data_IF_293612529445
#
_entry.id   IF_293612529445
#
_cell.length_a   1.000
_cell.length_b   1.000
_cell.length_c   1.000
_cell.angle_alpha   90.00
_cell.angle_beta   90.00
_cell.angle_gamma   90.00
#
_symmetry.space_group_name_H-M   'P 1'
#
loop_
_entity.id
_entity.type
_entity.pdbx_description
1 polymer ?
#
# COMPACT_ATOMS: atom_id res chain seq x y z
N UNK A 1 9.69 -2.55 7.61
CA UNK A 1 8.36 -2.12 7.02
C UNK A 1 8.29 -2.11 5.93
N UNK A 2 7.74 -2.94 4.75
CA UNK A 2 7.99 -2.85 3.01
C UNK A 2 6.93 -1.16 3.10
N UNK A 3 7.86 -0.56 1.90
CA UNK A 3 7.28 0.35 1.70
C UNK A 3 5.50 -0.14 0.29
N UNK A 4 4.57 0.84 0.85
CA UNK A 4 3.28 0.42 0.28
C UNK A 4 2.36 1.74 -0.13
N UNK A 5 1.96 1.02 -1.55
CA UNK A 5 1.28 2.49 -2.05
C UNK A 5 -0.44 1.38 -1.92
N UNK A 6 -1.95 2.43 -1.72
CA UNK A 6 -3.00 1.80 -1.67
C UNK A 6 -3.82 2.79 -2.67
N UNK A 7 -4.96 1.86 -3.16
CA UNK A 7 -6.22 2.49 -3.59
C UNK A 7 -7.00 2.11 -2.68
N UNK A 8 -8.01 3.17 -2.21
CA UNK A 8 -8.62 3.55 -1.50
C UNK A 8 -9.86 4.19 -1.09
N UNK A 9 -11.25 4.09 -0.93
CA UNK A 9 -12.56 5.09 -1.29
C UNK A 9 -12.86 5.55 0.24
N UNK A 10 -12.62 6.75 0.12
CA UNK A 10 -13.01 7.99 0.79
C UNK A 10 -14.27 8.69 0.90
N UNK A 11 -14.89 8.88 2.14
CA UNK A 11 -15.90 9.45 2.07
C UNK A 11 -15.91 9.96 4.11
N UNK A 12 -16.14 11.55 3.76
CA UNK A 12 -15.90 12.29 4.73
C UNK A 12 -14.47 11.44 5.34
N UNK A 13 -14.57 10.66 6.77
CA UNK A 13 -13.53 10.44 7.84
C UNK A 13 -13.60 9.14 7.39
N UNK A 14 -14.33 8.13 7.31
CA UNK A 14 -14.15 6.79 6.72
C UNK A 14 -13.42 6.31 5.05
N UNK A 15 -12.48 5.45 5.59
CA UNK A 15 -11.67 5.26 4.73
C UNK A 15 -11.82 3.71 4.65
N UNK A 16 -11.78 3.35 3.20
CA UNK A 16 -11.91 1.98 3.12
C UNK A 16 -11.00 1.02 1.53
N UNK A 17 -9.84 0.51 2.00
CA UNK A 17 -8.57 0.02 1.09
C UNK A 17 -8.67 -0.72 0.28
N UNK A 18 -8.86 -0.67 -0.85
CA UNK A 18 -9.36 -1.81 -1.54
C UNK A 18 -7.99 -2.49 -2.59
N UNK A 19 -6.88 -2.29 -2.87
CA UNK A 19 -5.67 -2.68 -3.25
C UNK A 19 -4.60 -2.12 -2.69
N UNK A 20 -3.30 -2.89 -2.81
CA UNK A 20 -2.42 -2.76 -1.98
C UNK A 20 -1.27 -2.87 -3.67
N UNK A 21 -0.04 -1.84 -3.32
CA UNK A 21 0.91 -1.95 -4.07
C UNK A 21 2.25 -2.20 -3.07
N UNK A 22 3.20 -3.23 -3.30
CA UNK A 22 4.13 -3.21 -2.15
C UNK A 22 5.50 -3.18 -3.43
N UNK A 23 6.15 -2.05 -2.80
CA UNK A 23 7.26 -1.46 -3.76
C UNK A 23 7.10 -1.04 -5.20
N UNK A 24 5.96 -0.59 -5.19
CA UNK A 24 5.32 0.20 -6.65
C UNK A 24 4.16 0.64 -6.93
N UNK A 25 3.87 1.24 -7.81
CA UNK A 25 2.66 2.13 -8.05
C UNK A 25 1.80 1.43 -9.09
N UNK A 26 1.23 0.05 -9.03
CA UNK A 26 0.87 -0.77 -9.81
C UNK A 26 0.39 0.02 -11.45
N UNK A 27 0.48 -0.33 -12.36
CA UNK A 27 0.60 0.24 -13.67
C UNK A 27 -1.19 1.11 -13.85
N UNK A 28 -2.08 0.20 -13.82
CA UNK A 28 -3.66 0.41 -14.07
C UNK A 28 -4.03 1.48 -13.49
N UNK A 29 -3.55 1.66 -12.00
CA UNK A 29 -3.40 2.94 -11.34
C UNK A 29 -3.10 4.28 -11.72
N UNK A 30 -2.18 4.66 -12.45
CA UNK A 30 -1.17 5.32 -13.58
C UNK A 30 -2.31 5.99 -14.72
N UNK A 31 -3.16 4.25 -15.13
CA UNK A 31 -4.18 4.91 -16.46
C UNK A 31 -5.48 6.08 -15.37
N UNK A 32 -5.40 6.24 -14.10
CA UNK A 32 -6.37 7.16 -14.22
C UNK A 32 -6.38 8.42 -13.64
N UNK A 33 -5.10 9.03 -14.11
CA UNK A 33 -4.52 10.38 -13.73
C UNK A 33 -4.04 11.25 -14.48
N UNK A 34 -4.62 12.65 -14.70
CA UNK A 34 -3.98 13.20 -15.41
C UNK A 34 -2.69 14.03 -14.39
N UNK A 35 -1.99 14.72 -15.82
CA UNK A 35 -0.18 15.29 -15.16
C UNK A 35 -0.85 16.42 -14.02
N UNK A 36 -1.65 16.46 -14.07
CA UNK A 36 -1.69 17.52 -12.43
C UNK A 36 -2.25 16.57 -11.41
N UNK A 37 -2.62 15.80 -11.38
CA UNK A 37 -3.25 14.86 -10.07
C UNK A 37 -1.64 14.28 -9.90
N UNK A 38 -0.29 14.14 -10.56
CA UNK A 38 0.70 13.38 -10.04
C UNK A 38 1.75 14.63 -9.84
N UNK A 39 1.34 16.01 -10.42
CA UNK A 39 2.00 16.79 -10.20
C UNK A 39 2.39 18.01 -9.04
N UNK A 40 3.46 17.58 -8.54
CA UNK A 40 3.56 18.29 -6.64
C UNK A 40 3.61 19.63 -6.80
N UNK A 41 2.55 19.59 -5.81
CA UNK A 41 2.53 21.16 -5.49
C UNK A 41 3.51 21.92 -4.76
N UNK A 42 4.00 22.81 -4.97
CA UNK A 42 5.42 23.59 -4.61
C UNK A 42 5.32 23.90 -2.99
N UNK A 43 4.58 23.32 -1.99
CA UNK A 43 4.04 23.95 -0.94
C UNK A 43 3.71 23.14 0.05
N UNK A 44 3.04 21.70 -0.01
CA UNK A 44 2.93 21.23 0.89
C UNK A 44 3.11 19.27 0.34
N UNK A 45 4.20 19.07 1.35
CA UNK A 45 5.22 17.77 0.94
C UNK A 45 4.04 16.93 2.29
N UNK A 46 3.26 16.91 2.29
CA UNK A 46 2.46 15.77 3.44
C UNK A 46 1.65 14.89 2.78
N UNK A 47 0.99 15.16 1.82
CA UNK A 47 0.42 14.01 1.27
C UNK A 47 0.52 14.20 -0.47
N UNK A 48 1.33 12.99 -0.87
CA UNK A 48 1.35 12.88 -2.05
C UNK A 48 -0.05 11.93 -2.29
N UNK A 49 -1.28 12.38 -2.06
CA UNK A 49 -2.41 11.69 -1.92
C UNK A 49 -3.04 11.59 -2.58
N UNK A 50 -3.96 11.78 -4.14
CA UNK A 50 -4.53 11.71 -5.25
C UNK A 50 -5.69 11.20 -4.68
N UNK A 51 -6.65 12.35 -4.90
CA UNK A 51 -8.39 12.00 -4.71
C UNK A 51 -9.08 12.73 -5.37
N UNK A 52 -9.56 11.45 -6.49
CA UNK A 52 -10.68 11.57 -7.70
C UNK A 52 -11.77 11.49 -7.27
N UNK A 53 -12.99 12.27 -7.67
CA UNK A 53 -13.72 12.19 -7.96
C UNK A 53 -14.55 10.81 -8.83
N UNK A 54 -15.25 9.94 -8.49
CA UNK A 54 -15.82 8.31 -9.17
C UNK A 54 -15.70 8.78 -10.72
N UNK A 55 -16.75 10.23 -11.09
CA UNK A 55 -16.89 9.94 -12.50
C UNK A 55 -15.63 10.51 -12.93
N UNK A 56 -14.72 11.06 -12.74
CA UNK A 56 -13.34 11.38 -13.43
C UNK A 56 -12.77 9.74 -13.83
N UNK A 57 -12.52 9.09 -12.47
CA UNK A 57 -12.35 7.38 -12.33
C UNK A 57 -12.67 6.77 -13.67
N UNK A 58 -14.02 6.74 -13.54
CA UNK A 58 -15.15 6.15 -15.05
C UNK A 58 -14.41 6.63 -16.04
N UNK A 59 -14.41 8.02 -15.96
CA UNK A 59 -13.80 8.47 -17.64
C UNK A 59 -12.84 8.42 -18.10
N UNK A 60 -11.71 8.14 -17.06
CA UNK A 60 -10.35 8.17 -17.36
C UNK A 60 -10.81 6.21 -17.37
N UNK A 61 -10.93 5.72 -16.69
CA UNK A 61 -11.13 4.15 -16.86
C UNK A 61 -11.55 3.79 -18.12
N UNK A 62 -12.45 4.61 -19.19
CA UNK A 62 -13.01 4.42 -20.29
C UNK A 62 -12.40 4.38 -21.57
N UNK A 63 -11.44 6.08 -21.34
CA UNK A 63 -10.96 6.96 -22.38
C UNK A 63 -9.39 5.85 -22.39
N UNK A 64 -8.47 5.59 -21.44
CA UNK A 64 -7.67 4.67 -21.43
C UNK A 64 -7.67 3.48 -21.50
N UNK A 65 -8.92 2.33 -21.57
CA UNK A 65 -8.99 1.36 -21.88
C UNK A 65 -8.15 1.07 -23.29
N UNK A 66 -8.45 1.48 -24.22
CA UNK A 66 -7.93 1.65 -25.49
C UNK A 66 -6.30 1.63 -26.21
N UNK A 67 -5.68 1.95 -24.75
CA UNK A 67 -4.22 1.73 -24.78
C UNK A 67 -3.74 0.56 -24.54
N UNK A 68 -4.67 -0.35 -23.17
CA UNK A 68 -4.05 -1.38 -23.06
C UNK A 68 -4.59 -2.03 -24.17
N UNK A 69 -5.47 -2.06 -24.93
CA UNK A 69 -6.30 -2.79 -25.74
C UNK A 69 -5.58 -3.25 -26.87
N UNK A 70 -4.83 -1.92 -27.79
CA UNK A 70 -3.63 -1.83 -28.47
C UNK A 70 -2.13 -2.24 -27.94
N UNK A 71 -1.83 -2.21 -26.83
CA UNK A 71 -0.33 -2.44 -26.03
C UNK A 71 -0.47 -3.59 -25.10
N UNK A 72 -0.92 -3.82 -24.33
CA UNK A 72 -1.16 -5.36 -23.80
C UNK A 72 -2.44 -5.47 -23.60
N UNK A 73 -3.22 -5.96 -24.71
CA UNK A 73 -4.54 -6.66 -24.53
C UNK A 73 -4.71 -7.96 -24.00
N UNK A 74 -3.58 -8.45 -23.60
CA UNK A 74 -3.41 -10.30 -22.34
C UNK A 74 -4.09 -9.54 -20.91
N UNK A 75 -4.05 -7.95 -21.09
CA UNK A 75 -4.74 -7.89 -19.02
C UNK A 75 -5.72 -7.12 -19.65
N UNK A 76 -6.32 -6.68 -20.65
CA UNK A 76 -7.48 -6.21 -21.00
C UNK A 76 -8.90 -6.64 -19.92
N UNK A 77 -8.96 -8.29 -19.73
CA UNK A 77 -10.23 -8.41 -19.02
C UNK A 77 -9.72 -8.66 -17.72
N UNK A 78 -8.25 -8.48 -16.95
CA UNK A 78 -8.35 -8.34 -15.66
C UNK A 78 -8.52 -6.84 -15.08
N UNK A 79 -8.21 -6.11 -16.05
CA UNK A 79 -8.44 -4.61 -16.50
C UNK A 79 -10.01 -3.75 -16.03
N UNK A 80 -10.74 -4.91 -16.75
CA UNK A 80 -11.79 -4.78 -16.86
C UNK A 80 -12.66 -4.94 -15.92
N UNK A 81 -11.91 -5.87 -15.49
CA UNK A 81 -12.67 -6.64 -14.05
C UNK A 81 -12.25 -5.75 -12.60
N UNK A 82 -10.92 -5.67 -13.04
CA UNK A 82 -10.24 -4.34 -12.05
C UNK A 82 -11.28 -3.29 -11.84
N UNK A 83 -11.40 -2.58 -12.83
CA UNK A 83 -12.44 -1.39 -12.66
C UNK A 83 -13.80 -1.78 -12.34
N UNK A 84 -14.66 -3.20 -12.56
CA UNK A 84 -15.90 -3.25 -11.85
C UNK A 84 -15.51 -3.27 -10.57
N UNK A 85 -14.56 -3.96 -9.91
CA UNK A 85 -14.66 -4.15 -8.70
C UNK A 85 -14.29 -2.93 -7.72
N UNK A 86 -13.36 -1.85 -8.54
CA UNK A 86 -13.19 -1.05 -7.71
C UNK A 86 -14.87 -0.06 -7.56
N UNK A 87 -15.67 -0.04 -8.71
CA UNK A 87 -17.28 0.65 -9.10
C UNK A 87 -17.97 -0.43 -8.15
N UNK A 88 -17.89 -1.90 -7.62
CA UNK A 88 -18.81 -2.41 -6.99
C UNK A 88 -19.06 -2.04 -5.61
N UNK A 89 -17.50 -1.67 -4.98
CA UNK A 89 -17.18 -0.90 -3.63
C UNK A 89 -17.42 0.46 -3.28
N UNK A 90 -18.19 1.01 -4.60
CA UNK A 90 -18.06 2.68 -4.29
C UNK A 90 -19.39 2.84 -3.93
N UNK A 91 -19.68 3.70 -3.24
CA UNK A 91 -20.83 3.94 -2.39
C UNK A 91 -21.19 6.03 -2.28
N UNK A 92 -22.28 6.37 -2.09
CA UNK A 92 -22.78 7.52 -2.69
C UNK A 92 -21.50 8.57 -1.05
N UNK A 93 -21.35 9.76 -2.61
CA UNK A 93 -20.08 10.53 -1.71
C UNK A 93 -18.86 9.75 -1.42
N UNK A 94 -18.17 8.65 -1.82
CA UNK A 94 -17.06 8.28 -1.82
C UNK A 94 -16.34 9.16 -2.69
N UNK A 95 -14.73 9.28 -2.81
CA UNK A 95 -13.98 9.78 -4.12
C UNK A 95 -12.83 8.74 -3.53
N UNK A 96 -11.80 8.29 -4.61
CA UNK A 96 -11.10 7.19 -5.37
C UNK A 96 -9.48 8.12 -4.55
N UNK A 97 -9.46 7.52 -3.88
CA UNK A 97 -8.11 8.03 -3.37
C UNK A 97 -7.07 7.15 -3.34
N UNK A 98 -5.40 7.49 -3.72
CA UNK A 98 -4.31 6.73 -3.94
C UNK A 98 -3.50 7.47 -2.93
N UNK A 99 -2.49 6.43 -2.17
CA UNK A 99 -1.93 6.85 -1.15
C UNK A 99 -0.70 6.22 -1.74
N UNK A 100 0.39 6.93 -2.31
CA UNK A 100 1.57 6.63 -3.21
C UNK A 100 2.81 7.16 -2.46
N UNK A 101 2.92 7.58 -1.49
CA UNK A 101 3.52 8.89 -0.76
C UNK A 101 4.70 7.93 -0.44
N UNK A 102 4.82 6.34 0.29
CA UNK A 102 5.83 5.79 0.59
C UNK A 102 6.58 5.13 -0.13
N UNK A 103 6.46 4.67 -1.40
CA UNK A 103 6.81 4.58 -2.78
C UNK A 103 7.49 5.28 -3.45
N UNK A 104 6.87 6.84 -3.28
CA UNK A 104 7.37 7.70 -4.58
C UNK A 104 8.43 8.48 -3.63
N UNK A 105 8.72 7.98 -2.47
CA UNK A 105 9.69 8.67 -1.55
C UNK A 105 11.21 7.74 -1.51
N UNK A 106 10.52 6.65 -2.20
CA UNK A 106 12.16 5.94 -2.69
C UNK A 106 12.53 6.52 -3.58
N UNK A 107 12.50 7.24 -4.99
CA UNK A 107 13.22 7.63 -6.03
C UNK A 107 13.16 9.38 -5.58
N UNK A 108 12.73 9.66 -4.80
CA UNK A 108 12.00 10.80 -4.02
C UNK A 108 11.18 12.08 -4.61
N UNK A 109 10.55 12.17 -4.29
CA UNK A 109 8.78 12.92 -4.54
C UNK A 109 9.07 13.90 -6.01
N UNK A 110 9.99 14.59 -5.97
CA UNK A 110 10.27 15.24 -7.60
C UNK A 110 10.59 14.20 -8.43
N UNK A 111 10.95 12.99 -8.78
CA UNK A 111 11.62 12.23 -9.42
C UNK A 111 10.41 11.10 -9.94
N UNK A 112 9.72 10.78 -8.17
CA UNK A 112 8.68 10.13 -8.41
C UNK A 112 7.96 11.19 -9.39
N UNK A 113 7.51 12.02 -9.07
CA UNK A 113 6.37 13.10 -10.39
C UNK A 113 6.73 12.84 -11.68
N UNK A 114 7.93 13.54 -11.63
CA UNK A 114 7.98 13.15 -12.82
C UNK A 114 8.04 12.18 -13.89
N UNK A 115 8.42 10.59 -13.14
CA UNK A 115 8.65 9.92 -13.60
C UNK A 115 6.99 9.38 -14.33
N UNK A 116 5.79 10.03 -13.28
CA UNK A 116 4.43 9.45 -13.36
C UNK A 116 3.70 10.80 -14.26
N UNK A 117 4.52 12.07 -14.60
CA UNK A 117 3.87 12.96 -15.27
C UNK A 117 4.33 12.06 -16.74
N UNK A 118 5.95 11.54 -16.88
CA UNK A 118 6.04 10.77 -18.65
C UNK A 118 5.25 9.38 -18.60
N UNK A 119 4.94 8.74 -17.56
CA UNK A 119 4.23 7.50 -18.05
C UNK A 119 2.88 8.28 -18.71
N UNK A 120 2.05 8.85 -17.75
CA UNK A 120 1.12 9.46 -18.12
C UNK A 120 0.72 9.97 -19.68
N UNK A 121 1.90 11.00 -20.02
CA UNK A 121 1.78 11.10 -21.27
C UNK A 121 1.96 10.11 -22.63
N UNK A 122 2.90 8.91 -22.22
CA UNK A 122 2.73 7.88 -22.87
C UNK A 122 2.16 7.18 -23.00
N UNK A 123 0.52 7.38 -22.19
CA UNK A 123 -0.85 6.66 -22.15
C UNK A 123 -1.19 7.75 -23.04
N UNK A 124 -1.21 8.58 -22.65
CA UNK A 124 -2.28 9.42 -23.78
C UNK A 124 -1.72 9.54 -25.13
N UNK A 125 -0.37 9.64 -25.19
CA UNK A 125 0.09 9.93 -26.71
C UNK A 125 0.20 8.11 -27.47
N UNK A 126 -0.41 7.04 -26.62
CA UNK A 126 -0.32 5.52 -27.20
C UNK A 126 1.55 5.39 -27.46
N UNK A 127 2.21 5.39 -26.56
CA UNK A 127 3.67 5.37 -26.73
C UNK A 127 4.05 4.89 -25.67
N UNK A 128 4.08 3.11 -25.91
CA UNK A 128 4.54 2.00 -24.46
C UNK A 128 5.61 1.67 -24.72
N UNK A 129 6.47 2.54 -25.41
CA UNK A 129 8.17 2.04 -25.35
C UNK A 129 8.32 3.38 -23.93
N UNK A 130 7.78 4.53 -24.14
CA UNK A 130 8.30 5.48 -23.40
C UNK A 130 8.00 5.49 -21.61
N UNK A 131 7.04 4.22 -21.53
CA UNK A 131 6.77 4.03 -19.92
C UNK A 131 8.10 3.40 -19.21
N UNK A 132 7.98 3.52 -17.75
CA UNK A 132 9.27 3.42 -16.91
C UNK A 132 8.83 2.01 -16.65
N UNK A 133 7.57 1.61 -16.90
CA UNK A 133 7.31 -0.22 -15.84
C UNK A 133 6.85 -1.26 -17.89
N UNK A 134 7.19 -2.52 -17.31
CA UNK A 134 6.70 -3.02 -18.86
C UNK A 134 4.88 -3.73 -18.81
N UNK A 135 4.72 -3.74 -19.95
CA UNK A 135 3.11 -3.79 -19.88
C UNK A 135 3.56 -5.95 -20.24
N UNK A 136 4.36 -6.47 -20.24
CA UNK A 136 5.11 -7.62 -20.58
C UNK A 136 5.33 -8.42 -19.15
N UNK A 137 5.28 -7.84 -17.95
CA UNK A 137 5.23 -8.59 -17.21
C UNK A 137 4.51 -9.81 -16.73
N UNK A 138 5.08 -10.69 -15.82
CA UNK A 138 4.67 -12.11 -15.86
C UNK A 138 3.80 -11.85 -14.75
N UNK A 139 4.15 -11.24 -13.32
CA UNK A 139 3.43 -11.31 -12.29
C UNK A 139 2.22 -9.97 -12.33
N UNK A 140 1.40 -10.08 -13.07
CA UNK A 140 0.84 -9.10 -13.82
C UNK A 140 -0.67 -8.61 -12.53
N UNK A 141 -0.64 -9.46 -11.74
CA UNK A 141 -1.74 -9.19 -10.35
C UNK A 141 -0.55 -8.03 -9.45
N UNK A 142 0.74 -8.38 -9.53
CA UNK A 142 1.49 -7.60 -8.47
C UNK A 142 1.34 -6.04 -9.15
N UNK A 143 2.42 -6.01 -10.59
CA UNK A 143 2.67 -5.05 -11.40
C UNK A 143 1.55 -4.15 -11.96
N UNK A 144 0.38 -4.84 -12.44
CA UNK A 144 -0.40 -4.12 -12.88
C UNK A 144 -2.11 -3.69 -11.93
N UNK A 145 -2.01 -4.61 -11.06
CA UNK A 145 -3.51 -4.36 -9.76
C UNK A 145 -3.50 -4.10 -8.44
N UNK A 146 -1.83 -4.54 -8.25
CA UNK A 146 -1.55 -4.45 -6.63
C UNK A 146 -2.75 -5.77 -6.04
N UNK A 147 -2.09 -6.51 -5.48
CA UNK A 147 -3.13 -7.35 -4.81
C UNK A 147 -4.20 -6.85 -3.77
N UNK A 148 -5.35 -7.13 -4.49
CA UNK A 148 -6.81 -7.05 -3.15
C UNK A 148 -5.68 -7.36 -2.01
N UNK A 149 -6.79 -6.19 -0.82
CA UNK A 149 -6.24 -6.83 0.60
C UNK A 149 -6.31 -7.95 1.07
N UNK A 150 -5.49 -8.82 1.66
CA UNK A 150 -5.66 -10.27 2.36
C UNK A 150 -7.22 -10.53 2.75
N UNK A 151 -7.33 -9.33 3.88
CA UNK A 151 -8.78 -9.90 4.63
C UNK A 151 -9.71 -9.22 3.60
N UNK A 152 -9.55 -8.35 2.12
CA UNK A 152 -11.03 -9.27 1.32
C UNK A 152 -11.76 -9.93 1.48
N UNK A 153 -11.67 -10.67 0.96
CA UNK A 153 -12.79 -11.92 0.91
C UNK A 153 -14.34 -12.02 1.05
N UNK A 154 -14.22 -10.96 3.01
CA UNK A 154 -15.25 -11.50 3.66
C UNK A 154 -15.56 -10.00 3.45
N UNK A 155 -15.30 -8.97 2.75
CA UNK A 155 -15.59 -7.54 2.69
C UNK A 155 -16.05 -7.09 1.26
N UNK A 156 -15.63 -8.21 0.45
CA UNK A 156 -16.07 -8.47 -1.50
C UNK A 156 -17.54 -8.42 -1.34
N UNK A 157 -18.03 -7.88 -2.54
CA UNK A 157 -19.01 -8.35 -2.86
C UNK A 157 -19.18 -10.20 -3.68
N UNK A 158 -20.55 -10.36 -3.77
CA UNK A 158 -20.63 -11.90 -4.09
C UNK A 158 -20.23 -11.93 -5.70
N UNK A 159 -20.14 -10.79 -6.51
CA UNK A 159 -19.41 -10.89 -7.55
C UNK A 159 -18.38 -9.89 -7.60
N UNK A 160 -17.19 -10.29 -6.81
CA UNK A 160 -15.40 -9.79 -6.51
C UNK A 160 -15.04 -9.95 -7.68
N UNK A 161 -13.26 -9.27 -7.76
CA UNK A 161 -12.00 -9.73 -8.77
C UNK A 161 -11.86 -10.68 -8.10
N UNK A 162 -11.77 -11.83 -7.13
CA UNK A 162 -11.20 -13.33 -6.58
C UNK A 162 -12.12 -14.12 -7.55
N UNK A 163 -12.92 -13.47 -7.94
CA UNK A 163 -14.02 -14.88 -8.68
C UNK A 163 -13.84 -14.55 -10.18
N UNK A 164 -13.10 -13.63 -10.41
CA UNK A 164 -12.68 -13.05 -11.77
C UNK A 164 -11.94 -14.20 -12.62
N UNK A 165 -12.39 -15.37 -13.48
CA UNK A 165 -11.60 -15.98 -14.51
C UNK A 165 -10.05 -15.58 -14.87
N UNK A 166 -10.22 -13.92 -14.91
CA UNK A 166 -8.77 -13.34 -15.53
C UNK A 166 -7.73 -13.28 -14.09
N UNK A 167 -8.65 -12.66 -13.07
CA UNK A 167 -7.60 -12.92 -12.02
C UNK A 167 -6.91 -14.08 -11.78
N UNK A 168 -7.54 -15.05 -11.41
CA UNK A 168 -7.35 -16.60 -11.54
C UNK A 168 -6.72 -17.21 -12.43
N UNK A 169 -6.56 -16.72 -13.59
CA UNK A 169 -5.96 -17.20 -14.65
C UNK A 169 -3.95 -16.97 -14.40
N UNK A 170 -4.72 -15.52 -14.04
CA UNK A 170 -2.99 -14.66 -13.81
C UNK A 170 -2.66 -15.19 -12.22
N UNK A 171 -3.30 -15.62 -11.20
CA UNK A 171 -2.80 -16.20 -10.27
C UNK A 171 -2.51 -17.58 -10.25
N UNK A 172 -3.18 -18.60 -10.70
CA UNK A 172 -2.49 -19.69 -11.59
C UNK A 172 -1.60 -19.67 -12.28
N UNK A 173 -0.98 -18.68 -12.91
CA UNK A 173 0.20 -18.32 -13.60
C UNK A 173 1.72 -17.78 -12.78
N UNK A 174 0.98 -17.45 -11.66
CA UNK A 174 2.26 -16.97 -10.93
C UNK A 174 2.55 -18.31 -9.91
N UNK A 175 1.45 -19.21 -9.73
CA UNK A 175 1.69 -20.12 -8.30
C UNK A 175 2.30 -21.44 -8.90
N UNK A 176 2.42 -21.25 -10.32
CA UNK A 176 2.89 -22.54 -11.26
C UNK A 176 2.28 -24.17 -10.51
N UNK A 177 3.20 -25.10 -11.56
CA UNK A 177 2.73 -26.38 -11.08
C UNK A 177 2.59 -26.90 -9.09
N UNK A 178 2.88 -26.43 -8.21
CA UNK A 178 3.63 -26.56 -7.19
C UNK A 178 2.98 -26.20 -6.19
N UNK A 179 2.25 -24.87 -6.03
CA UNK A 179 1.58 -24.47 -5.20
C UNK A 179 -0.12 -24.15 -4.75
N UNK A 180 -1.00 -25.19 -5.77
CA UNK A 180 -2.04 -25.75 -5.78
C UNK A 180 -2.51 -26.33 -4.90
N UNK A 181 -1.40 -27.16 -4.13
CA UNK A 181 -1.94 -28.54 -3.61
C UNK A 181 -2.07 -27.63 -2.02
N UNK A 182 -1.47 -26.45 -1.24
CA UNK A 182 -1.28 -26.17 -0.29
C UNK A 182 -2.42 -24.67 0.01
N UNK A 183 -2.90 -24.30 -1.28
CA UNK A 183 -4.18 -23.38 -1.09
C UNK A 183 -5.29 -24.10 -0.95
N UNK A 184 -5.78 -25.27 -1.48
CA UNK A 184 -6.99 -25.99 -0.81
C UNK A 184 -7.04 -26.21 0.75
N UNK A 185 -5.87 -26.41 0.99
CA UNK A 185 -5.52 -26.72 2.46
C UNK A 185 -5.77 -24.99 3.46
N UNK A 186 -5.05 -24.05 3.10
CA UNK A 186 -5.52 -22.71 3.89
C UNK A 186 -7.31 -22.40 3.90
N UNK A 187 -8.06 -22.24 1.99
CA UNK A 187 -9.13 -22.12 2.24
C UNK A 187 -10.26 -22.76 3.24
N UNK A 188 -9.95 -24.14 3.29
CA UNK A 188 -10.75 -25.14 4.29
C UNK A 188 -10.49 -25.08 5.59
N UNK A 189 -9.09 -24.38 5.67
CA UNK A 189 -8.93 -23.76 7.26
C UNK A 189 -9.53 -22.31 7.90
N UNK A 190 -9.42 -21.39 6.53
CA UNK A 190 -9.83 -20.58 7.18
C UNK A 190 -11.47 -20.44 7.61
N UNK A 191 -12.15 -21.62 6.69
CA UNK A 191 -14.01 -21.70 6.31
C UNK A 191 -14.23 -22.34 7.74
N UNK A 192 -12.86 -23.44 8.68
CA UNK A 192 -12.89 -24.45 9.57
C UNK A 192 -12.71 -23.77 10.99
N UNK A 193 -12.14 -21.85 10.84
CA UNK A 193 -11.58 -21.34 11.77
C UNK A 193 -13.18 -20.44 12.06
N UNK A 194 -13.99 -20.09 11.22
CA UNK A 194 -14.73 -19.68 11.45
C UNK A 194 -16.45 -20.43 12.33
N UNK A 195 -16.68 -21.40 11.75
CA UNK A 195 -17.57 -22.42 12.28
C UNK A 195 -17.27 -22.50 14.30
N UNK A 196 -15.92 -22.47 14.41
CA UNK A 196 -15.31 -22.72 15.97
C UNK A 196 -15.41 -21.65 16.61
N UNK A 197 -15.11 -20.07 16.22
CA UNK A 197 -15.77 -18.77 16.88
C UNK A 197 -17.06 -18.49 17.14
N UNK A 198 -17.84 -19.49 16.09
CA UNK A 198 -19.45 -19.11 16.22
C UNK A 198 -19.84 -20.27 17.61
N UNK A 199 -19.26 -21.07 17.46
CA UNK A 199 -19.47 -22.16 19.34
C UNK A 199 -18.39 -21.64 20.32
N UNK A 200 -17.93 -21.00 20.10
CA UNK A 200 -17.37 -20.53 21.59
C UNK A 200 -17.84 -19.41 21.97
N UNK A 201 -18.42 -18.36 21.00
CA UNK A 201 -19.49 -17.52 21.56
C UNK A 201 -20.50 -17.65 22.05
N UNK A 202 -21.39 -18.89 21.91
CA UNK A 202 -22.17 -19.46 22.55
C UNK A 202 -22.23 -20.15 23.84
N UNK A 203 -20.68 -20.72 24.60
CA UNK A 203 -20.29 -20.73 25.59
C UNK A 203 -20.03 -19.93 27.16
N UNK A 204 -19.40 -18.60 26.12
CA UNK A 204 -19.10 -17.81 27.43
C UNK A 204 -20.00 -16.94 28.08
N UNK A 205 -21.37 -16.84 27.58
CA UNK A 205 -23.02 -16.13 28.06
C UNK A 205 -23.16 -16.96 29.62
N UNK A 206 -22.80 -18.07 29.70
CA UNK A 206 -22.89 -19.29 31.02
C UNK A 206 -22.42 -19.22 31.79
N UNK A 207 -21.30 -18.37 32.14
CA UNK A 207 -19.91 -18.97 33.24
C UNK A 207 -19.68 -17.48 33.72
N UNK A 208 -20.31 -16.63 34.21
CA UNK A 208 -19.92 -15.28 34.68
C UNK A 208 -20.93 -15.14 35.92
N UNK A 209 -20.19 -16.02 37.09
CA UNK A 209 -20.43 -15.89 38.55
C UNK A 209 -19.23 -16.45 39.39
N UNK A 210 -18.45 -15.64 40.29
CA UNK A 210 -18.26 -16.14 41.85
C UNK A 210 -16.77 -15.74 41.81
N UNK A 211 -16.55 -14.91 42.80
CA UNK A 211 -15.67 -14.57 43.78
C UNK A 211 -13.72 -14.55 43.63
N UNK A 212 -13.43 -13.06 44.13
CA UNK A 212 -12.91 -12.67 45.20
C UNK A 212 -11.32 -13.41 45.94
N UNK A 213 -10.34 -12.57 45.50
CA UNK A 213 -9.13 -12.52 46.76
C UNK A 213 -8.02 -13.18 47.29
N UNK A 214 -7.02 -12.70 47.13
CA UNK A 214 -5.94 -12.45 48.15
C UNK A 214 -4.40 -12.42 47.30
N UNK A 215 -3.71 -11.83 48.32
CA UNK A 215 -2.61 -10.69 47.75
C UNK A 215 -1.22 -11.90 48.09
N UNK A 216 -0.62 -11.59 47.42
CA UNK A 216 0.88 -10.93 47.53
C UNK A 216 2.34 -12.10 48.53
N UNK A 217 3.85 -12.14 48.28
CA UNK A 217 4.72 -11.43 47.87
C UNK A 217 5.87 -12.10 47.03
N UNK A 218 6.76 -11.58 46.20
CA UNK A 218 8.18 -11.92 46.32
C UNK A 218 9.20 -12.81 46.09
N UNK A 219 9.98 -13.05 44.88
CA UNK A 219 11.56 -13.37 45.47
C UNK A 219 12.29 -12.66 43.91
N UNK A 220 13.27 -12.22 44.05
CA UNK A 220 14.32 -12.05 43.35
C UNK A 220 15.24 -13.62 43.31
N UNK A 221 15.97 -13.55 42.58
CA UNK A 221 17.13 -14.13 42.67
C UNK A 221 18.24 -14.36 40.97
N UNK A 222 19.58 -14.00 41.17
CA UNK A 222 20.28 -14.22 40.35
C UNK A 222 21.41 -15.22 39.64
N UNK A 223 21.88 -15.09 38.39
CA UNK A 223 23.36 -15.36 38.41
C UNK A 223 23.28 -16.08 37.05
N UNK A 224 24.09 -14.90 35.84
CA UNK A 224 25.38 -15.42 35.93
C UNK A 224 26.00 -16.29 34.58
N UNK A 225 25.95 -15.52 33.31
CA UNK A 225 27.28 -15.28 32.38
C UNK A 225 27.60 -16.54 32.13
N UNK A 226 27.79 -17.11 31.10
CA UNK A 226 29.48 -17.28 30.52
C UNK A 226 29.31 -16.79 28.71
N UNK A 227 30.56 -16.56 28.50
CA UNK A 227 30.85 -15.48 27.15
C UNK A 227 31.60 -16.58 26.31
N UNK A 228 31.68 -16.28 25.12
CA UNK A 228 32.53 -16.78 23.96
C UNK A 228 32.00 -15.63 23.15
N UNK A 229 32.97 -14.85 22.83
CA UNK A 229 33.02 -13.76 21.96
C UNK A 229 33.48 -14.14 20.22
N UNK A 230 32.83 -13.03 19.47
CA UNK A 230 33.85 -12.40 18.83
C UNK A 230 33.69 -11.24 17.96
N UNK A 231 34.95 -10.46 18.73
CA UNK A 231 34.94 -8.70 17.90
C UNK A 231 34.17 -8.33 16.59
N UNK A 232 33.44 -7.06 16.47
CA UNK A 232 34.04 -6.28 15.45
C UNK A 232 33.68 -4.95 15.76
N UNK A 233 34.62 -4.54 16.12
CA UNK A 233 34.98 -2.99 15.90
C UNK A 233 34.04 -1.66 15.72
N UNK A 234 34.04 -0.50 16.84
CA UNK A 234 33.93 -0.04 16.81
C UNK A 234 34.04 1.22 16.24
N UNK A 235 32.85 1.89 15.68
CA UNK A 235 32.54 3.35 14.61
C UNK A 235 32.63 4.35 15.74
N UNK A 236 33.41 4.84 16.02
CA UNK A 236 33.41 6.36 16.25
C UNK A 236 32.75 6.98 15.42
N UNK A 237 31.56 7.69 16.02
CA UNK A 237 30.51 8.42 15.47
C UNK A 237 31.50 10.07 15.35
N UNK A 238 32.28 10.28 15.14
CA UNK A 238 32.98 11.71 14.41
C UNK A 238 31.81 12.31 13.79
N UNK A 239 31.15 13.48 14.66
CA UNK A 239 30.75 14.39 14.06
C UNK A 239 31.81 15.27 13.17
N UNK A 240 31.44 15.53 11.91
CA UNK A 240 32.64 16.38 11.34
C UNK A 240 32.69 17.69 11.81
N UNK A 241 33.34 17.83 11.85
CA UNK A 241 34.03 19.90 12.31
C UNK A 241 32.94 20.64 11.98
N UNK A 242 32.72 20.76 9.99
CA UNK A 242 31.67 21.31 9.69
C UNK A 242 30.33 21.66 10.46
N UNK A 243 29.94 20.52 11.33
CA UNK A 243 28.62 20.59 11.86
C UNK A 243 28.48 21.69 12.97
N UNK A 244 29.72 21.41 14.09
CA UNK A 244 30.09 22.22 14.89
C UNK A 244 30.13 24.10 14.24
N UNK A 245 30.42 24.11 13.14
CA UNK A 245 30.31 25.42 12.90
C UNK A 245 29.40 26.19 12.32
N UNK A 246 28.29 25.06 12.22
CA UNK A 246 27.17 25.26 11.89
C UNK A 246 25.90 25.52 12.96
N UNK A 247 26.24 25.14 13.99
CA UNK A 247 25.84 25.08 15.03
C UNK A 247 26.01 26.10 16.12
N UNK A 248 27.37 27.11 15.75
CA UNK A 248 27.97 27.96 16.45
C UNK A 248 27.06 29.31 15.43
N UNK A 249 26.82 29.22 14.32
CA UNK A 249 26.10 29.91 13.59
C UNK A 249 24.83 30.18 13.89
N UNK A 250 24.29 29.18 13.90
CA UNK A 250 22.36 29.43 14.01
C UNK A 250 22.61 29.81 15.85
N UNK A 251 23.55 29.19 16.39
CA UNK A 251 23.25 30.33 17.53
C UNK A 251 23.11 31.11 17.56
N UNK A 252 24.49 31.95 16.98
CA UNK A 252 24.87 33.26 16.91
C UNK A 252 23.31 34.11 16.33
N UNK A 253 22.98 33.75 15.24
CA UNK A 253 21.64 34.18 14.47
C UNK A 253 20.72 34.13 15.47
N UNK A 254 20.30 33.25 16.42
CA UNK A 254 18.96 33.14 16.68
C UNK A 254 19.52 34.51 18.20
N UNK A 255 20.62 34.89 18.68
CA UNK A 255 21.02 35.54 19.39
C UNK A 255 20.45 37.33 18.90
N UNK A 256 21.11 37.45 17.50
CA UNK A 256 21.24 38.26 16.78
C UNK A 256 19.60 38.83 16.70
N UNK A 257 18.70 37.75 16.77
CA UNK A 257 17.70 38.02 16.49
C UNK A 257 16.76 38.55 17.51
N UNK A 258 16.87 37.58 18.71
CA UNK A 258 16.58 38.24 19.73
C UNK A 258 16.67 39.44 20.55
N UNK A 259 18.26 40.32 19.87
CA UNK A 259 18.72 41.60 20.36
C UNK A 259 18.05 42.46 19.65
N UNK A 260 17.61 41.98 18.64
CA UNK A 260 17.15 43.01 17.74
C UNK A 260 15.86 43.14 17.82
N UNK A 261 15.22 42.56 18.78
CA UNK A 261 14.13 42.72 18.63
C UNK A 261 13.42 43.10 20.07
N UNK A 262 14.61 44.14 20.83
CA UNK A 262 14.48 44.88 22.03
C UNK A 262 14.98 45.89 21.61
#
# INVERSE_FOLDING_TARGET
MANRSYIYLKNGKDVRILTEGVYTIPYFWQLFWDEKDVRMPNILWKKFNILLPIEKFQKKATQNRSFLEKNAPQTLQLYDDFVRYILANVKAGDMLGFDVLEVADMDGLTTASRKLIKNIRAIQENQPQELDFSLTEKNVIWSAMGFPDYYASKLLPEDNILDSVAYQDELKKMQGPKDTQEQDQEEKQAQGQEENQEQEQYQEDEQAQGQENKQAPRKEDEQVLDETGAESKDDEYHIPLRFWFLLVLVIIWIYRLFLANK
#
